data_IF_915430948514
#
_entry.id   IF_915430948514
#
_cell.length_a   1.000
_cell.length_b   1.000
_cell.length_c   1.000
_cell.angle_alpha   90.00
_cell.angle_beta   90.00
_cell.angle_gamma   90.00
#
_symmetry.space_group_name_H-M   'P 1'
#
loop_
_entity.id
_entity.type
_entity.pdbx_description
1 polymer ?
#
# COMPACT_ATOMS: atom_id res chain seq x y z
N UNK A 1 -7.66 -28.39 -2.71
CA UNK A 1 -7.60 -27.51 -2.94
C UNK A 1 -6.62 -26.81 -1.79
N UNK A 2 -5.62 -26.47 -1.81
CA UNK A 2 -4.49 -26.54 -0.97
C UNK A 2 -4.40 -24.95 -0.39
N UNK A 3 -4.71 -24.01 0.79
CA UNK A 3 -5.21 -22.98 0.93
C UNK A 3 -3.26 -22.23 1.22
N UNK A 4 -2.96 -21.23 0.41
CA UNK A 4 -1.19 -20.45 0.02
C UNK A 4 -1.90 -18.93 0.76
N UNK A 5 -0.90 -19.03 1.51
CA UNK A 5 -1.02 -17.97 2.42
C UNK A 5 0.14 -17.01 1.87
N UNK A 6 -0.20 -15.48 1.60
CA UNK A 6 0.85 -14.56 1.35
C UNK A 6 0.95 -13.75 2.69
N UNK A 7 2.01 -13.93 2.80
CA UNK A 7 2.57 -12.59 3.88
C UNK A 7 3.53 -11.43 3.15
N UNK A 8 2.98 -10.11 3.74
CA UNK A 8 3.13 -9.10 3.38
C UNK A 8 4.25 -8.46 4.32
N UNK A 9 5.65 -8.41 3.61
CA UNK A 9 6.67 -8.31 4.04
C UNK A 9 7.26 -6.77 3.58
N UNK A 10 6.71 -6.04 3.01
CA UNK A 10 6.68 -4.67 2.87
C UNK A 10 7.55 -3.44 3.18
N UNK A 11 7.21 -3.87 4.70
CA UNK A 11 7.34 -2.62 5.98
C UNK A 11 8.75 -3.01 6.28
N UNK A 12 8.84 -4.35 6.71
CA UNK A 12 9.70 -4.89 7.04
C UNK A 12 11.17 -4.60 5.76
N UNK A 13 11.04 -5.21 4.59
CA UNK A 13 12.44 -4.55 3.72
C UNK A 13 12.67 -3.53 3.33
N UNK A 14 10.89 -2.38 3.46
CA UNK A 14 11.65 -0.73 3.82
C UNK A 14 12.57 -0.25 4.65
N UNK A 15 12.65 -1.08 5.90
CA UNK A 15 13.39 -0.73 7.29
C UNK A 15 14.93 -1.14 6.86
N UNK A 16 14.74 -2.42 6.44
CA UNK A 16 16.61 -2.95 5.63
C UNK A 16 16.49 -2.09 4.68
N UNK A 17 15.94 -1.17 3.67
CA UNK A 17 16.66 -0.42 2.68
C UNK A 17 16.64 0.91 2.93
N UNK A 18 17.60 0.98 2.57
CA UNK A 18 18.14 2.65 2.60
C UNK A 18 17.67 3.76 1.34
N UNK A 19 17.44 2.65 0.54
CA UNK A 19 16.31 3.50 -0.87
C UNK A 19 14.80 3.90 -0.49
N UNK A 20 14.45 3.26 0.92
CA UNK A 20 13.12 3.71 0.69
C UNK A 20 12.64 4.16 2.54
N UNK A 21 12.25 5.26 2.61
CA UNK A 21 12.17 5.70 3.69
C UNK A 21 10.40 6.20 4.46
N UNK A 22 9.90 5.79 5.20
CA UNK A 22 8.29 5.42 4.92
C UNK A 22 8.05 6.23 6.61
N UNK A 23 7.73 7.30 6.07
CA UNK A 23 7.29 7.55 7.57
C UNK A 23 5.75 6.50 8.62
N UNK A 24 5.55 7.50 10.17
CA UNK A 24 5.19 6.26 10.91
C UNK A 24 3.05 6.51 9.94
N UNK A 25 2.89 7.33 9.72
CA UNK A 25 1.52 7.87 9.19
C UNK A 25 1.77 6.76 8.05
N UNK A 26 2.29 6.71 6.88
CA UNK A 26 2.56 5.95 5.50
C UNK A 26 2.46 4.32 5.75
N UNK A 27 3.18 4.05 7.47
CA UNK A 27 3.15 2.75 7.64
C UNK A 27 1.82 1.92 8.27
N UNK A 28 1.04 3.24 8.91
CA UNK A 28 -0.34 2.69 9.53
C UNK A 28 -0.86 2.87 8.04
N UNK A 29 -0.97 3.81 7.36
CA UNK A 29 -1.60 3.86 5.63
C UNK A 29 -1.52 1.87 5.03
N UNK A 30 -0.38 1.99 5.13
CA UNK A 30 -0.18 0.60 4.11
C UNK A 30 -0.69 -0.57 5.02
N UNK A 31 -0.42 -0.50 6.49
CA UNK A 31 -1.00 -1.56 6.74
C UNK A 31 -2.66 -1.94 6.95
N UNK A 32 -3.44 -0.75 6.86
CA UNK A 32 -4.61 -0.57 6.46
C UNK A 32 -5.38 -1.11 4.85
N UNK A 33 -4.21 -0.74 4.40
CA UNK A 33 -4.76 -1.41 2.64
C UNK A 33 -4.24 -2.80 2.96
N UNK A 34 -3.26 -3.40 3.16
CA UNK A 34 -3.05 -5.22 3.14
C UNK A 34 -3.77 -5.40 4.29
N UNK A 35 -4.04 -5.45 5.05
CA UNK A 35 -5.21 -5.66 5.99
C UNK A 35 -7.03 -5.89 5.13
N UNK A 36 -6.95 -5.29 4.68
CA UNK A 36 -8.20 -4.76 3.43
C UNK A 36 -8.39 -5.56 2.63
N UNK A 37 -7.27 -6.14 1.91
CA UNK A 37 -7.10 -6.81 0.53
C UNK A 37 -7.09 -8.07 1.23
N UNK A 38 -7.10 -8.45 2.69
CA UNK A 38 -6.69 -9.89 3.22
C UNK A 38 -5.41 -10.77 3.36
N UNK A 39 -4.44 -10.15 3.22
CA UNK A 39 -2.94 -10.61 2.98
C UNK A 39 -2.96 -11.48 4.78
N UNK A 40 -1.90 -12.79 4.50
CA UNK A 40 -2.61 -13.64 5.77
C UNK A 40 -1.78 -13.29 7.24
N UNK A 41 -0.97 -12.19 6.73
CA UNK A 41 -0.16 -11.67 7.51
C UNK A 41 0.97 -10.04 7.11
N UNK A 42 0.80 -9.48 8.14
CA UNK A 42 1.54 -8.33 7.65
C UNK A 42 3.10 -8.34 8.21
N UNK A 43 4.31 -8.39 7.78
CA UNK A 43 5.06 -8.33 9.15
C UNK A 43 5.72 -7.39 9.09
N UNK A 44 6.30 -6.87 10.24
CA UNK A 44 6.77 -5.21 10.90
C UNK A 44 8.37 -5.08 11.17
N UNK A 45 9.16 -4.32 11.38
CA UNK A 45 10.20 -4.02 11.75
C UNK A 45 9.93 -4.71 13.68
N UNK A 46 11.21 -5.15 14.21
CA UNK A 46 10.93 -5.50 15.39
C UNK A 46 11.45 -4.31 16.25
N UNK A 47 11.70 -4.96 17.56
CA UNK A 47 12.71 -3.50 18.52
C UNK A 47 13.75 -3.64 18.56
N UNK A 48 14.40 -2.49 17.89
CA UNK A 48 15.28 -1.96 18.32
C UNK A 48 16.03 -0.74 18.90
N UNK A 49 14.91 0.09 18.84
CA UNK A 49 15.58 0.93 20.16
C UNK A 49 14.23 1.13 20.94
N UNK A 50 14.12 0.44 22.44
CA UNK A 50 12.69 0.47 23.33
C UNK A 50 11.81 0.74 23.08
N UNK A 51 11.72 2.13 23.09
CA UNK A 51 10.23 2.85 23.81
C UNK A 51 9.45 3.60 22.37
N UNK A 52 10.32 4.08 21.22
CA UNK A 52 9.11 3.95 19.74
C UNK A 52 8.84 3.25 18.95
N UNK A 53 10.00 2.13 18.70
CA UNK A 53 9.53 0.58 18.07
C UNK A 53 8.22 0.11 18.48
N UNK A 54 8.70 0.10 20.24
CA UNK A 54 7.34 -0.51 20.96
C UNK A 54 6.56 0.18 20.77
N UNK A 55 5.63 1.65 20.59
CA UNK A 55 4.55 2.46 20.39
C UNK A 55 4.10 1.95 18.87
N UNK A 56 5.14 1.86 17.99
CA UNK A 56 4.87 1.83 16.80
C UNK A 56 4.38 0.24 16.71
N UNK A 57 4.60 -0.62 17.20
CA UNK A 57 3.65 -1.93 17.16
C UNK A 57 2.68 -1.98 17.75
N UNK A 58 2.56 -1.30 18.79
CA UNK A 58 1.49 -1.20 19.68
C UNK A 58 0.27 -0.26 18.72
N UNK A 59 0.20 0.87 18.13
CA UNK A 59 -0.04 1.38 17.31
C UNK A 59 -0.91 0.37 16.05
N UNK A 60 0.31 -0.42 15.32
CA UNK A 60 -0.40 -1.26 13.97
C UNK A 60 -0.88 -2.00 15.12
N UNK A 61 -0.83 -3.02 15.77
CA UNK A 61 -1.79 -3.94 16.52
C UNK A 61 -2.83 -3.53 16.88
N UNK A 62 -3.30 -2.21 17.38
CA UNK A 62 -4.82 -1.51 17.16
C UNK A 62 -5.65 -1.71 16.26
N UNK A 63 -4.96 -1.85 15.04
CA UNK A 63 -5.53 -1.30 13.17
C UNK A 63 -5.42 -2.64 12.30
N UNK A 64 -4.75 -4.11 13.20
CA UNK A 64 -4.66 -5.11 11.92
C UNK A 64 -5.78 -5.90 12.60
N UNK A 65 -7.13 -5.86 11.79
CA UNK A 65 -8.05 -6.99 12.36
C UNK A 65 -8.27 -8.64 11.84
N UNK A 66 -7.76 -8.57 10.57
CA UNK A 66 -8.32 -9.66 9.58
C UNK A 66 -6.89 -10.07 8.85
N UNK A 67 -5.82 -9.64 9.52
CA UNK A 67 -4.24 -10.65 9.46
C UNK A 67 -3.73 -10.63 10.67
N UNK A 68 -2.55 -11.50 10.30
CA UNK A 68 -1.70 -11.54 11.21
C UNK A 68 -1.01 -10.87 11.44
N UNK A 69 -0.56 -10.27 12.53
CA UNK A 69 0.97 -9.34 12.89
C UNK A 69 1.66 -10.36 13.10
N UNK A 70 2.75 -10.00 12.55
CA UNK A 70 3.91 -10.57 12.59
C UNK A 70 5.22 -10.35 12.53
N UNK A 71 5.93 -10.14 14.12
CA UNK A 71 6.71 -9.72 14.46
C UNK A 71 7.95 -10.01 14.87
N UNK A 72 9.33 -9.50 14.40
CA UNK A 72 10.75 -10.33 14.39
C UNK A 72 11.04 -10.27 16.08
N UNK A 73 11.96 -11.38 16.55
CA UNK A 73 12.30 -11.35 18.06
C UNK A 73 14.06 -11.85 17.87
N UNK A 74 14.62 -11.26 18.83
CA UNK A 74 16.32 -11.31 18.79
C UNK A 74 16.16 -12.88 19.40
N UNK A 75 17.32 -13.75 19.59
CA UNK A 75 16.70 -14.55 20.27
C UNK A 75 17.49 -14.70 22.00
N UNK A 76 17.00 -13.76 22.43
CA UNK A 76 16.91 -13.60 24.15
C UNK A 76 15.45 -12.73 24.76
N UNK A 77 15.58 -13.87 25.74
CA UNK A 77 14.59 -13.37 26.81
C UNK A 77 13.77 -12.01 26.67
N UNK A 78 14.69 -11.05 26.98
CA UNK A 78 14.14 -9.40 27.29
C UNK A 78 13.81 -8.82 25.67
N UNK A 79 13.71 -9.39 24.63
CA UNK A 79 13.65 -8.79 22.84
C UNK A 79 12.29 -9.87 22.83
N UNK A 80 11.84 -10.86 23.31
CA UNK A 80 10.94 -11.62 22.95
C UNK A 80 9.89 -10.94 23.88
N UNK A 81 10.02 -10.77 25.20
CA UNK A 81 9.10 -9.79 26.28
C UNK A 81 8.39 -8.55 25.99
N UNK A 82 9.70 -8.24 25.26
CA UNK A 82 9.18 -6.68 24.84
C UNK A 82 8.41 -6.70 23.86
N UNK A 83 8.42 -7.70 22.36
CA UNK A 83 8.06 -7.69 21.48
C UNK A 83 6.56 -8.23 21.87
N UNK A 84 6.47 -9.20 22.56
CA UNK A 84 5.10 -9.28 22.80
C UNK A 84 4.24 -8.71 23.76
N UNK A 85 4.89 -7.74 24.63
CA UNK A 85 3.95 -6.69 24.68
C UNK A 85 3.27 -5.47 24.19
N UNK A 86 5.02 -5.12 23.40
CA UNK A 86 3.87 -4.67 21.93
C UNK A 86 2.74 -5.07 21.22
N UNK A 87 3.09 -5.87 20.69
CA UNK A 87 2.13 -7.10 19.85
C UNK A 87 0.94 -7.67 19.93
N UNK A 88 0.74 -8.26 21.84
CA UNK A 88 -0.24 -8.91 22.23
C UNK A 88 -1.47 -8.04 22.05
N UNK A 89 -1.73 -6.93 21.58
CA UNK A 89 -2.89 -6.09 21.55
C UNK A 89 -3.49 -6.38 20.43
N UNK A 90 -3.19 -6.98 19.42
CA UNK A 90 -3.37 -7.37 17.77
C UNK A 90 -4.36 -8.88 18.21
N UNK A 91 -5.61 -9.03 17.35
CA UNK A 91 -6.27 -10.28 17.49
C UNK A 91 -5.51 -11.37 17.03
N UNK A 92 -4.53 -11.42 16.42
CA UNK A 92 -3.38 -12.26 15.74
C UNK A 92 -2.17 -11.82 15.82
N UNK A 93 -1.02 -12.86 16.21
CA UNK A 93 0.14 -12.23 16.78
C UNK A 93 0.98 -13.51 15.97
N UNK A 94 2.08 -13.24 15.71
CA UNK A 94 3.03 -14.13 14.92
C UNK A 94 4.05 -13.95 15.65
N UNK A 95 5.12 -14.59 16.18
CA UNK A 95 6.33 -14.05 16.40
C UNK A 95 7.42 -15.08 15.79
N UNK A 96 8.42 -13.86 15.12
CA UNK A 96 9.13 -14.74 14.23
C UNK A 96 10.60 -14.82 14.93
N UNK A 97 11.20 -16.13 15.31
CA UNK A 97 12.28 -16.45 15.43
C UNK A 97 13.52 -16.27 14.07
N UNK A 98 14.54 -15.59 13.94
CA UNK A 98 15.38 -15.85 12.50
C UNK A 98 16.52 -16.16 12.41
N UNK A 99 17.26 -16.76 12.33
CA UNK A 99 18.45 -17.34 12.02
C UNK A 99 19.07 -17.82 10.56
N UNK A 100 20.36 -17.08 10.12
CA UNK A 100 21.14 -16.89 9.11
C UNK A 100 21.81 -18.67 9.34
N UNK A 101 21.31 -19.51 8.57
CA UNK A 101 21.77 -20.93 8.67
C UNK A 101 22.84 -21.07 7.16
N UNK A 102 23.38 -20.54 6.66
CA UNK A 102 24.55 -20.67 5.53
C UNK A 102 25.33 -20.82 6.38
N UNK A 103 26.53 -21.42 5.85
CA UNK A 103 27.81 -21.30 6.69
C UNK A 103 28.64 -19.97 6.36
N UNK A 104 28.92 -19.43 5.09
CA UNK A 104 29.17 -17.82 5.31
C UNK A 104 28.51 -17.20 6.43
N UNK A 105 27.26 -16.74 6.38
CA UNK A 105 26.36 -15.93 7.28
C UNK A 105 26.21 -16.23 8.58
N UNK A 106 26.20 -17.64 8.87
CA UNK A 106 26.76 -18.28 10.67
C UNK A 106 28.12 -17.55 10.77
N UNK A 107 29.54 -17.84 10.11
CA UNK A 107 30.76 -17.21 10.34
C UNK A 107 30.99 -15.72 10.26
N UNK A 108 30.37 -15.18 9.39
CA UNK A 108 30.53 -13.77 9.06
C UNK A 108 29.20 -12.44 10.02
N UNK A 109 28.16 -13.06 10.15
CA UNK A 109 26.86 -11.98 10.79
C UNK A 109 26.65 -12.81 12.31
N UNK A 110 26.89 -13.92 12.60
CA UNK A 110 26.18 -14.55 13.79
C UNK A 110 27.23 -15.01 14.91
N UNK A 111 28.21 -15.18 13.98
CA UNK A 111 29.89 -15.37 14.70
C UNK A 111 29.24 -16.81 15.47
N UNK A 112 28.31 -17.74 15.03
CA UNK A 112 28.27 -18.68 16.16
C UNK A 112 28.56 -19.94 15.19
N UNK A 113 28.98 -21.33 15.97
CA UNK A 113 28.96 -22.22 15.57
C UNK A 113 27.66 -23.04 15.45
N UNK A 114 27.61 -23.96 14.28
CA UNK A 114 26.32 -24.39 13.61
C UNK A 114 24.93 -25.30 14.97
N UNK A 115 25.57 -26.16 15.63
CA UNK A 115 25.15 -26.59 17.14
C UNK A 115 24.49 -25.80 18.13
N UNK A 116 25.48 -24.46 18.23
CA UNK A 116 24.92 -23.54 19.45
C UNK A 116 23.97 -22.54 18.39
N UNK A 117 23.84 -22.74 17.11
CA UNK A 117 22.82 -22.15 16.47
C UNK A 117 21.33 -22.76 16.76
N UNK A 118 21.73 -24.00 16.45
CA UNK A 118 20.48 -25.03 16.43
C UNK A 118 19.81 -24.60 18.25
N UNK A 119 20.20 -24.67 18.97
CA UNK A 119 20.07 -24.80 20.78
C UNK A 119 19.20 -23.30 20.94
N UNK A 120 20.34 -22.51 20.59
CA UNK A 120 19.83 -20.99 20.41
C UNK A 120 18.21 -20.67 20.25
N UNK A 121 18.17 -21.83 18.68
CA UNK A 121 17.46 -21.36 17.89
C UNK A 121 15.77 -21.91 18.79
N UNK A 122 16.00 -23.09 18.63
CA UNK A 122 15.18 -24.30 19.56
C UNK A 122 14.83 -23.43 20.94
N UNK A 123 15.64 -22.87 21.71
CA UNK A 123 15.36 -21.75 22.91
C UNK A 123 14.25 -20.44 22.69
N UNK A 124 14.92 -19.84 21.53
CA UNK A 124 13.78 -18.67 21.39
C UNK A 124 12.94 -18.77 20.81
N UNK A 125 12.35 -20.17 20.09
CA UNK A 125 11.17 -20.51 19.59
C UNK A 125 10.58 -21.47 20.82
N UNK A 126 10.94 -22.32 21.48
CA UNK A 126 10.46 -22.58 23.02
C UNK A 126 9.14 -21.31 23.65
N UNK A 127 10.85 -19.98 23.87
CA UNK A 127 9.98 -18.90 24.65
C UNK A 127 9.11 -18.05 23.87
N UNK A 128 9.00 -18.30 22.37
CA UNK A 128 8.02 -17.64 22.24
C UNK A 128 6.15 -18.50 22.45
N UNK A 129 7.24 -19.58 22.71
CA UNK A 129 5.75 -20.70 22.29
C UNK A 129 4.97 -20.71 23.55
N UNK A 130 5.78 -20.29 24.38
CA UNK A 130 4.75 -20.02 25.83
C UNK A 130 3.67 -18.85 25.82
N UNK A 131 4.34 -17.84 24.22
CA UNK A 131 3.78 -16.66 24.89
C UNK A 131 1.93 -16.70 23.79
N UNK A 132 2.69 -17.70 21.92
CA UNK A 132 1.62 -17.48 21.57
C UNK A 132 1.56 -18.89 20.21
N UNK A 133 0.45 -19.21 20.40
CA UNK A 133 0.10 -20.29 19.54
C UNK A 133 0.67 -20.51 17.78
N UNK A 134 0.89 -18.99 17.50
CA UNK A 134 1.72 -18.90 16.45
C UNK A 134 3.01 -18.46 16.38
N UNK A 135 3.99 -19.13 16.22
CA UNK A 135 5.49 -18.91 16.20
C UNK A 135 5.78 -19.85 14.95
N UNK A 136 6.67 -18.56 14.16
CA UNK A 136 7.40 -18.89 12.70
C UNK A 136 9.24 -18.79 13.20
N UNK A 137 9.66 -20.08 12.34
CA UNK A 137 10.93 -19.68 12.52
C UNK A 137 11.44 -19.59 11.01
N UNK A 138 12.63 -18.21 10.41
CA UNK A 138 12.81 -18.08 9.80
C UNK A 138 14.28 -18.45 9.23
N UNK A 139 14.94 -19.27 8.23
CA UNK A 139 16.00 -19.79 7.78
C UNK A 139 16.38 -19.02 7.15
N UNK A 140 17.03 -17.66 7.36
CA UNK A 140 17.81 -16.95 6.14
C UNK A 140 19.19 -17.72 5.60
N UNK A 141 18.95 -17.29 4.22
CA UNK A 141 19.83 -17.86 3.54
C UNK A 141 20.03 -19.66 3.30
N UNK A 142 18.95 -20.19 3.21
CA UNK A 142 18.71 -21.55 3.05
C UNK A 142 19.14 -22.45 2.24
N UNK A 143 19.19 -21.32 1.15
CA UNK A 143 19.49 -22.52 -0.32
C UNK A 143 20.72 -22.49 -0.46
N UNK A 144 21.69 -22.23 0.01
CA UNK A 144 23.02 -21.88 0.62
C UNK A 144 23.45 -22.87 1.45
N UNK A 145 23.14 -23.87 2.68
CA UNK A 145 22.66 -24.74 3.36
C UNK A 145 23.02 -26.12 2.86
N UNK A 146 23.80 -27.31 2.98
CA UNK A 146 23.34 -28.17 3.46
C UNK A 146 22.00 -28.91 4.08
N UNK A 147 21.56 -29.63 3.08
CA UNK A 147 19.95 -30.17 3.20
C UNK A 147 20.08 -30.46 4.37
N UNK A 148 20.78 -31.52 4.97
CA UNK A 148 20.70 -32.41 6.07
C UNK A 148 20.83 -31.68 7.52
N UNK A 149 21.80 -30.36 7.47
CA UNK A 149 22.02 -29.61 8.43
C UNK A 149 20.98 -28.72 8.75
N UNK A 150 19.72 -28.56 7.57
CA UNK A 150 18.88 -27.66 7.73
C UNK A 150 17.64 -28.04 8.13
N UNK A 151 17.69 -29.73 7.66
CA UNK A 151 16.70 -30.58 8.33
C UNK A 151 16.87 -30.85 9.68
N UNK A 152 18.49 -30.70 10.62
CA UNK A 152 18.56 -30.81 12.05
C UNK A 152 17.64 -29.41 12.60
N UNK A 153 17.91 -28.54 12.10
CA UNK A 153 17.68 -27.23 12.49
C UNK A 153 16.08 -26.86 12.14
N UNK A 154 15.33 -27.48 11.25
CA UNK A 154 13.85 -28.08 11.22
C UNK A 154 13.55 -28.54 12.61
N UNK A 155 13.87 -29.70 12.53
CA UNK A 155 13.54 -30.73 13.69
C UNK A 155 13.48 -29.78 15.02
N UNK A 156 14.58 -29.65 15.06
CA UNK A 156 14.53 -29.02 16.64
C UNK A 156 13.93 -28.18 16.78
N UNK A 157 13.30 -26.78 15.81
CA UNK A 157 12.51 -25.37 16.01
C UNK A 157 11.05 -25.87 15.87
N UNK A 158 10.88 -27.48 15.04
CA UNK A 158 9.01 -27.73 15.17
C UNK A 158 8.99 -28.61 16.79
N UNK A 159 10.03 -29.28 17.15
CA UNK A 159 9.78 -29.66 18.37
C UNK A 159 9.80 -28.82 19.52
N UNK A 160 10.42 -27.53 19.05
CA UNK A 160 10.40 -26.29 20.32
C UNK A 160 9.11 -25.38 20.03
N UNK A 161 8.24 -25.77 19.51
CA UNK A 161 6.65 -25.48 19.16
C UNK A 161 6.81 -24.14 18.26
N UNK A 162 7.57 -24.36 16.86
CA UNK A 162 7.29 -23.35 15.79
C UNK A 162 6.29 -24.28 14.98
N UNK A 163 5.54 -23.52 14.00
CA UNK A 163 4.13 -23.87 13.17
C UNK A 163 4.53 -23.59 12.49
N UNK A 164 5.25 -22.78 11.75
CA UNK A 164 5.72 -22.25 10.13
C UNK A 164 7.45 -22.91 10.26
N UNK A 165 7.77 -22.35 9.14
CA UNK A 165 9.07 -22.31 9.04
C UNK A 165 9.72 -21.93 7.73
N UNK A 166 10.08 -20.82 7.58
CA UNK A 166 10.37 -20.06 6.33
C UNK A 166 12.01 -20.13 5.60
N UNK A 167 11.69 -20.56 4.94
CA UNK A 167 13.50 -21.18 3.57
C UNK A 167 13.31 -19.75 2.99
N UNK A 168 14.52 -19.16 3.26
CA UNK A 168 14.77 -18.05 2.14
C UNK A 168 15.89 -18.45 1.39
N UNK A 169 15.88 -17.68 0.20
CA UNK A 169 16.99 -17.75 -0.55
C UNK A 169 17.10 -16.28 -1.34
N UNK A 170 17.97 -16.08 -0.18
CA UNK A 170 18.69 -14.38 0.09
C UNK A 170 19.91 -14.38 -1.60
N UNK A 171 20.05 -15.32 -2.06
CA UNK A 171 21.32 -15.07 -3.20
C UNK A 171 20.11 -14.67 -4.63
N UNK A 172 19.34 -15.12 -4.62
CA UNK A 172 18.66 -14.75 -5.06
C UNK A 172 19.31 -15.90 -6.74
N UNK A 173 19.44 -16.65 -6.10
CA UNK A 173 20.33 -17.36 -7.71
C UNK A 173 19.85 -18.51 -8.23
N UNK A 174 18.75 -19.23 -7.58
CA UNK A 174 18.38 -20.39 -8.49
C UNK A 174 17.47 -20.22 -9.32
N UNK A 175 17.33 -21.14 -10.06
CA UNK A 175 16.03 -21.30 -11.33
C UNK A 175 14.98 -22.03 -10.44
N UNK A 176 13.39 -21.94 -11.04
CA UNK A 176 12.09 -22.32 -10.26
C UNK A 176 12.65 -24.02 -10.30
N UNK A 177 13.27 -24.86 -11.54
CA UNK A 177 13.43 -26.27 -11.43
C UNK A 177 13.96 -26.73 -10.14
N UNK A 178 15.45 -25.59 -9.92
CA UNK A 178 16.43 -25.89 -9.05
C UNK A 178 15.53 -25.79 -7.55
N UNK A 179 15.02 -24.76 -7.41
CA UNK A 179 14.34 -24.69 -6.11
C UNK A 179 13.50 -25.45 -5.73
N UNK A 180 11.98 -25.69 -7.17
CA UNK A 180 11.35 -26.61 -6.44
C UNK A 180 12.52 -28.34 -6.08
N UNK A 181 13.18 -28.34 -6.59
CA UNK A 181 13.96 -29.77 -6.66
C UNK A 181 14.40 -29.62 -4.77
N UNK A 182 15.23 -28.33 -4.73
CA UNK A 182 15.41 -28.10 -2.88
C UNK A 182 14.73 -28.26 -2.01
N UNK A 183 12.89 -27.36 -1.96
CA UNK A 183 11.85 -27.55 -1.75
C UNK A 183 11.24 -29.58 -1.26
N UNK A 184 12.20 -30.17 -2.48
CA UNK A 184 11.78 -31.46 -2.52
C UNK A 184 11.95 -32.43 -1.98
N UNK A 185 13.48 -31.83 -2.01
CA UNK A 185 14.55 -32.92 -0.78
C UNK A 185 14.06 -32.45 0.53
N UNK A 186 14.38 -31.21 0.95
CA UNK A 186 13.60 -31.01 2.08
C UNK A 186 12.54 -31.56 2.64
N UNK A 187 11.72 -31.60 2.23
CA UNK A 187 10.64 -32.59 2.76
C UNK A 187 10.63 -34.11 3.17
N UNK A 188 11.87 -34.55 1.84
CA UNK A 188 12.34 -36.16 2.42
C UNK A 188 13.22 -35.94 3.55
N UNK A 189 14.20 -35.05 3.55
CA UNK A 189 15.54 -34.90 4.99
C UNK A 189 14.67 -34.39 6.03
N UNK A 190 13.58 -34.05 6.04
CA UNK A 190 12.73 -33.23 7.18
C UNK A 190 11.10 -33.87 7.48
N UNK A 191 10.70 -35.13 7.59
CA UNK A 191 9.60 -35.31 7.81
C UNK A 191 8.91 -34.37 7.98
N UNK A 192 9.02 -33.60 9.63
CA UNK A 192 8.33 -32.74 10.47
C UNK A 192 7.83 -31.59 9.57
N UNK A 193 7.93 -31.29 8.40
CA UNK A 193 7.11 -30.55 7.21
C UNK A 193 6.07 -31.12 7.11
N UNK A 194 5.68 -32.33 6.96
CA UNK A 194 4.23 -32.86 7.19
C UNK A 194 2.98 -32.54 7.94
N UNK A 195 3.83 -31.92 8.94
CA UNK A 195 3.18 -31.40 10.61
C UNK A 195 2.86 -30.04 10.64
N UNK A 196 3.60 -29.03 10.05
CA UNK A 196 3.73 -27.52 10.10
C UNK A 196 3.95 -27.09 8.55
N UNK A 197 3.90 -25.92 8.63
CA UNK A 197 3.60 -24.97 7.40
C UNK A 197 5.13 -24.57 6.82
N UNK A 198 5.10 -24.73 5.57
CA UNK A 198 6.80 -24.44 5.17
C UNK A 198 6.52 -22.61 4.00
N UNK A 199 6.95 -21.92 4.91
CA UNK A 199 7.32 -20.32 4.28
C UNK A 199 8.23 -20.88 3.55
N UNK A 200 8.06 -20.03 2.09
CA UNK A 200 9.42 -19.24 1.12
C UNK A 200 9.64 -18.11 0.84
N UNK A 201 10.67 -17.37 0.87
CA UNK A 201 10.92 -16.16 0.82
C UNK A 201 12.40 -16.24 -0.17
N UNK A 202 12.10 -15.80 -1.52
CA UNK A 202 12.51 -15.41 -2.75
C UNK A 202 13.28 -13.86 -3.31
N UNK A 203 14.33 -13.97 -3.18
CA UNK A 203 15.08 -12.58 -3.58
C UNK A 203 15.33 -12.75 -5.08
N UNK A 204 15.02 -11.63 -5.99
CA UNK A 204 14.94 -11.42 -7.31
C UNK A 204 15.92 -10.95 -8.16
N UNK A 205 17.45 -11.62 -7.56
CA UNK A 205 18.67 -10.91 -8.56
C UNK A 205 18.49 -11.90 -10.13
N UNK A 206 18.15 -12.45 -10.55
CA UNK A 206 17.92 -12.96 -11.70
C UNK A 206 16.44 -13.28 -12.08
N UNK A 207 16.02 -11.77 -11.65
CA UNK A 207 14.44 -11.36 -12.20
C UNK A 207 13.79 -12.86 -11.81
N UNK A 208 13.37 -14.11 -11.67
CA UNK A 208 12.68 -15.44 -11.28
C UNK A 208 12.15 -15.73 -9.92
N UNK A 209 12.03 -14.58 -8.89
CA UNK A 209 11.33 -14.86 -7.48
C UNK A 209 9.77 -14.93 -7.63
N UNK A 210 9.13 -14.57 -8.58
CA UNK A 210 7.74 -14.88 -9.01
C UNK A 210 7.52 -16.06 -9.56
N UNK A 211 8.69 -16.79 -10.11
CA UNK A 211 8.42 -17.80 -10.65
C UNK A 211 9.25 -19.19 -9.81
N UNK A 212 9.99 -19.28 -9.00
CA UNK A 212 10.39 -19.86 -7.76
C UNK A 212 9.64 -19.73 -7.08
N UNK A 213 8.51 -18.74 -6.42
CA UNK A 213 7.96 -18.94 -5.82
C UNK A 213 6.31 -19.84 -6.21
N UNK A 214 6.61 -19.51 -7.26
CA UNK A 214 5.21 -20.81 -7.66
C UNK A 214 5.44 -21.95 -7.92
N UNK A 215 6.92 -22.41 -7.95
CA UNK A 215 7.33 -23.95 -8.38
C UNK A 215 7.72 -24.16 -6.67
N UNK A 216 8.28 -23.29 -5.97
CA UNK A 216 8.32 -23.68 -4.65
C UNK A 216 6.48 -24.05 -3.96
N UNK A 217 5.36 -23.45 -4.44
CA UNK A 217 3.76 -23.43 -4.23
C UNK A 217 3.85 -24.86 -4.72
N UNK A 218 4.15 -25.01 -6.06
CA UNK A 218 3.87 -26.66 -6.53
C UNK A 218 4.55 -27.79 -5.95
N UNK A 219 5.50 -27.20 -5.12
CA UNK A 219 6.62 -28.27 -4.22
C UNK A 219 5.78 -28.65 -3.22
N UNK A 220 5.28 -27.93 -2.16
CA UNK A 220 4.78 -28.10 -1.67
C UNK A 220 4.80 -27.16 -0.23
N UNK A 221 5.32 -25.78 -0.45
CA UNK A 221 5.53 -24.60 0.18
C UNK A 221 3.52 -23.85 0.51
N UNK A 222 3.42 -24.02 1.77
CA UNK A 222 2.05 -23.25 1.82
C UNK A 222 1.74 -22.24 2.58
N UNK A 223 3.08 -21.24 2.54
CA UNK A 223 3.62 -19.76 2.82
C UNK A 223 4.23 -19.43 1.92
N UNK A 224 3.84 -17.86 1.25
CA UNK A 224 4.18 -17.02 0.31
C UNK A 224 4.78 -15.50 0.87
N UNK A 225 6.12 -15.29 1.23
CA UNK A 225 6.19 -14.21 1.51
C UNK A 225 6.86 -13.10 0.48
N UNK A 226 5.62 -12.04 0.33
CA UNK A 226 6.06 -11.13 -0.82
C UNK A 226 5.96 -9.61 -0.95
N UNK A 227 6.27 -8.78 -1.31
CA UNK A 227 6.22 -7.16 -1.06
C UNK A 227 4.99 -6.50 -1.97
N UNK A 228 4.27 -5.77 -1.50
CA UNK A 228 3.41 -4.50 -2.04
C UNK A 228 3.77 -3.47 -3.49
N UNK A 229 5.20 -3.66 -3.12
CA UNK A 229 5.86 -2.88 -3.52
C UNK A 229 7.00 -3.09 -4.35
N UNK A 230 8.18 -2.96 -5.00
CA UNK A 230 9.17 -3.13 -5.78
C UNK A 230 10.38 -3.39 -5.06
N UNK A 231 10.69 -4.25 -4.34
CA UNK A 231 12.18 -3.74 -3.74
C UNK A 231 12.69 -5.01 -3.80
N UNK A 232 13.31 -6.10 -4.86
CA UNK A 232 14.15 -7.03 -5.33
C UNK A 232 13.49 -8.55 -4.60
N UNK A 233 12.34 -8.80 -4.06
CA UNK A 233 11.94 -9.82 -3.97
C UNK A 233 10.40 -9.91 -4.30
N UNK A 234 9.76 -11.73 -4.23
CA UNK A 234 8.90 -11.68 -4.98
C UNK A 234 7.14 -10.35 -4.69
N UNK A 235 6.62 -10.29 -5.88
CA UNK A 235 5.63 -9.55 -5.60
C UNK A 235 4.15 -10.06 -5.40
N UNK A 236 3.72 -9.53 -4.64
CA UNK A 236 2.44 -9.80 -3.99
C UNK A 236 1.38 -10.05 -5.05
N UNK A 237 1.33 -8.83 -6.07
CA UNK A 237 0.38 -8.74 -7.23
C UNK A 237 0.14 -9.81 -8.02
N UNK A 238 1.83 -10.46 -8.87
CA UNK A 238 2.01 -11.05 -9.39
C UNK A 238 1.70 -12.85 -9.05
N UNK A 239 2.15 -13.00 -7.30
CA UNK A 239 1.74 -14.49 -7.34
C UNK A 239 -0.26 -14.26 -6.60
N UNK A 240 -0.72 -13.49 -6.17
CA UNK A 240 -1.98 -13.37 -5.78
C UNK A 240 -2.61 -14.18 -7.36
N UNK A 241 -2.42 -13.09 -8.21
CA UNK A 241 -2.72 -13.03 -9.60
C UNK A 241 -2.57 -14.16 -9.93
N UNK A 242 -1.66 -15.10 -10.38
CA UNK A 242 -1.16 -16.38 -10.94
C UNK A 242 -1.83 -17.47 -10.06
N UNK A 243 -1.73 -17.11 -8.62
CA UNK A 243 -2.63 -18.26 -7.96
C UNK A 243 -3.90 -18.69 -8.23
N UNK A 244 -4.98 -17.39 -8.31
CA UNK A 244 -6.38 -16.68 -8.40
C UNK A 244 -6.38 -17.66 -10.05
N UNK A 245 -5.72 -17.05 -11.22
CA UNK A 245 -5.86 -17.63 -12.57
C UNK A 245 -5.64 -19.31 -13.08
N UNK A 246 -4.46 -19.93 -12.14
CA UNK A 246 -3.99 -21.20 -12.31
C UNK A 246 -4.67 -21.93 -10.91
N UNK A 247 -5.62 -21.90 -10.34
CA UNK A 247 -6.13 -22.28 -9.08
C UNK A 247 -6.22 -23.69 -9.06
N UNK A 248 -7.12 -24.06 -10.34
CA UNK A 248 -7.22 -25.82 -11.08
C UNK A 248 -5.71 -25.90 -11.37
N UNK A 249 -5.24 -25.94 -11.50
CA UNK A 249 -3.56 -26.53 -12.26
C UNK A 249 -2.58 -26.34 -11.17
N UNK A 250 -2.80 -25.57 -9.79
CA UNK A 250 -1.84 -25.65 -9.16
C UNK A 250 -2.39 -26.54 -8.07
N UNK A 251 -3.87 -26.93 -7.96
CA UNK A 251 -4.48 -27.76 -6.82
C UNK A 251 -4.29 -26.32 -5.87
N UNK A 252 -4.30 -25.10 -6.02
CA UNK A 252 -4.30 -23.77 -4.56
C UNK A 252 -5.08 -23.01 -4.89
N UNK A 253 -5.72 -22.71 -3.60
CA UNK A 253 -5.98 -20.86 -3.99
C UNK A 253 -5.75 -20.49 -2.69
N UNK A 254 -5.54 -18.88 -2.60
CA UNK A 254 -5.55 -17.72 -1.97
C UNK A 254 -6.75 -16.76 -1.64
N UNK A 255 -6.73 -16.26 -0.39
CA UNK A 255 -7.60 -15.03 -0.14
C UNK A 255 -7.54 -13.89 -0.37
N UNK A 256 -6.29 -13.84 -0.81
CA UNK A 256 -5.82 -12.17 -1.18
C UNK A 256 -7.30 -11.50 -2.44
N UNK A 257 -7.72 -10.49 -1.92
CA UNK A 257 -8.63 -10.14 -2.75
C UNK A 257 -8.02 -9.25 -3.90
N UNK A 258 -7.75 -10.39 -5.43
CA UNK A 258 -7.47 -9.56 -6.56
C UNK A 258 -8.33 -8.79 -6.72
N UNK A 259 -9.90 -8.52 -7.65
CA UNK A 259 -10.36 -7.63 -7.21
C UNK A 259 -10.03 -5.91 -7.13
N UNK A 260 -9.24 -6.34 -6.07
CA UNK A 260 -8.87 -4.56 -5.21
C UNK A 260 -7.37 -4.30 -5.40
N UNK A 261 -7.07 -5.54 -5.62
CA UNK A 261 -5.44 -5.47 -5.75
C UNK A 261 -4.66 -4.47 -6.51
N UNK A 262 -4.92 -4.59 -7.63
CA UNK A 262 -4.48 -2.93 -8.77
C UNK A 262 -4.72 -1.76 -7.77
N UNK A 263 -5.99 -1.67 -7.08
CA UNK A 263 -6.01 -0.40 -6.77
C UNK A 263 -5.13 -0.34 -5.52
N UNK A 264 -4.94 -1.53 -4.40
CA UNK A 264 -4.30 -1.54 -3.33
C UNK A 264 -3.01 -1.59 -3.91
N UNK A 265 -2.34 -2.08 -4.73
CA UNK A 265 -1.01 -1.84 -5.07
C UNK A 265 -0.90 -0.02 -5.66
N UNK A 266 -1.35 0.52 -6.15
CA UNK A 266 -0.94 1.83 -6.66
C UNK A 266 -1.72 2.49 -5.52
N UNK A 267 -2.42 2.93 -4.48
CA UNK A 267 -2.29 3.09 -3.31
C UNK A 267 -0.83 2.94 -2.63
N UNK A 268 -0.46 1.92 -2.39
CA UNK A 268 1.37 1.53 -1.30
C UNK A 268 2.07 1.98 -2.54
N UNK A 269 2.32 2.33 -3.81
CA UNK A 269 3.22 2.70 -5.04
C UNK A 269 3.41 4.35 -4.32
N UNK A 270 2.21 4.71 -4.57
CA UNK A 270 1.83 6.40 -4.00
C UNK A 270 2.55 6.46 -2.74
N UNK A 271 2.48 5.68 -1.57
CA UNK A 271 2.87 6.00 -0.48
C UNK A 271 4.42 5.69 -0.01
N UNK A 272 5.16 4.78 -0.83
CA UNK A 272 5.95 4.37 -0.97
C UNK A 272 7.08 5.50 -1.87
N UNK A 273 6.86 6.04 -2.54
CA UNK A 273 7.46 7.03 -3.63
C UNK A 273 7.55 8.26 -3.12
N UNK A 274 8.96 8.19 -2.99
CA UNK A 274 9.78 9.65 -2.24
C UNK A 274 9.46 10.64 -2.92
N UNK A 275 9.74 10.26 -4.56
CA UNK A 275 9.91 11.45 -5.70
C UNK A 275 8.80 11.53 -6.31
N UNK A 276 7.39 12.51 -5.68
CA UNK A 276 6.47 12.24 -6.38
C UNK A 276 6.17 13.03 -8.05
N UNK A 277 7.17 13.16 -8.40
CA UNK A 277 7.13 13.83 -9.63
C UNK A 277 7.38 12.01 -11.03
N UNK A 278 8.13 11.07 -9.77
CA UNK A 278 8.26 9.81 -10.54
C UNK A 278 7.11 8.56 -10.26
N UNK A 279 6.10 8.99 -9.17
CA UNK A 279 5.03 8.30 -9.20
C UNK A 279 4.34 8.30 -10.52
N UNK A 280 4.56 9.94 -10.90
CA UNK A 280 4.04 9.78 -12.49
C UNK A 280 4.18 8.91 -13.58
N UNK A 281 4.99 8.52 -13.46
CA UNK A 281 5.90 7.61 -14.31
C UNK A 281 5.38 6.12 -13.53
N UNK A 282 5.28 5.89 -12.46
CA UNK A 282 4.92 4.28 -12.07
C UNK A 282 3.44 4.13 -12.69
N UNK A 283 2.97 4.91 -12.88
CA UNK A 283 1.45 4.71 -13.48
C UNK A 283 1.62 3.70 -15.19
N UNK A 284 2.39 4.02 -15.74
CA UNK A 284 2.61 3.11 -16.81
C UNK A 284 2.78 1.67 -16.36
N UNK A 285 2.32 1.29 -15.80
CA UNK A 285 2.09 -0.40 -15.58
C UNK A 285 0.20 -0.73 -15.63
N UNK A 286 -0.50 0.56 -15.43
CA UNK A 286 -1.55 0.64 -15.41
C UNK A 286 -2.17 0.23 -17.18
N UNK A 287 -1.12 1.35 -17.86
CA UNK A 287 -1.43 1.82 -19.25
C UNK A 287 -1.49 0.94 -20.22
N UNK A 288 -0.65 -0.08 -19.80
CA UNK A 288 -0.74 -1.61 -20.90
C UNK A 288 -2.00 -1.89 -21.58
N UNK A 289 -3.23 -1.80 -20.68
CA UNK A 289 -4.44 -2.15 -21.06
C UNK A 289 -5.34 -1.16 -21.04
N UNK A 290 -4.64 -0.09 -21.28
CA UNK A 290 -5.78 1.12 -21.81
C UNK A 290 -4.88 2.00 -22.64
N UNK A 291 -3.38 1.38 -22.56
CA UNK A 291 -3.13 2.64 -24.22
C UNK A 291 -3.55 2.49 -24.96
N UNK A 292 -3.84 3.29 -25.45
CA UNK A 292 -4.57 3.92 -27.06
C UNK A 292 -6.30 4.81 -26.47
N UNK A 293 -6.15 4.73 -25.81
CA UNK A 293 -7.71 5.95 -25.27
C UNK A 293 -7.17 6.90 -25.19
N UNK A 294 -7.99 7.49 -26.53
CA UNK A 294 -8.10 9.15 -26.85
C UNK A 294 -9.26 9.42 -27.32
N UNK A 295 -10.44 9.96 -25.85
CA UNK A 295 -11.49 10.64 -26.27
C UNK A 295 -11.16 12.43 -26.36
N UNK A 296 -12.44 12.60 -26.68
CA UNK A 296 -12.60 13.80 -27.54
C UNK A 296 -13.75 14.37 -27.32
N UNK A 297 -13.79 15.72 -26.79
CA UNK A 297 -15.04 16.37 -27.06
C UNK A 297 -16.30 16.04 -28.19
N UNK A 298 -16.02 15.34 -29.17
CA UNK A 298 -17.07 14.80 -29.79
C UNK A 298 -17.88 13.17 -29.53
N UNK A 299 -17.18 12.41 -28.36
CA UNK A 299 -17.26 10.83 -27.95
C UNK A 299 -18.49 11.68 -27.24
N UNK A 300 -19.59 10.60 -27.07
CA UNK A 300 -20.51 10.49 -26.22
C UNK A 300 -20.71 9.74 -25.24
N UNK A 301 -21.81 9.81 -24.45
CA UNK A 301 -21.62 9.35 -22.84
C UNK A 301 -21.05 8.04 -22.90
N UNK A 302 -21.70 7.09 -23.72
CA UNK A 302 -21.75 5.33 -23.36
C UNK A 302 -20.25 5.12 -23.60
N UNK A 303 -19.77 5.98 -25.30
CA UNK A 303 -18.22 5.94 -25.27
C UNK A 303 -17.34 5.70 -24.03
N UNK A 304 -17.71 6.77 -23.33
CA UNK A 304 -16.74 7.78 -21.97
C UNK A 304 -17.00 6.82 -21.29
N UNK A 305 -18.37 6.11 -20.58
CA UNK A 305 -18.34 4.89 -19.64
C UNK A 305 -18.38 3.56 -20.06
N UNK A 306 -18.33 3.41 -20.52
CA UNK A 306 -17.37 2.35 -21.21
C UNK A 306 -15.46 1.84 -20.97
N UNK A 307 -15.38 3.34 -21.00
CA UNK A 307 -14.03 3.28 -20.52
C UNK A 307 -13.78 3.40 -19.43
N UNK A 308 -14.52 4.07 -18.56
CA UNK A 308 -14.82 4.58 -16.84
C UNK A 308 -14.74 3.01 -16.89
N UNK A 309 -15.58 2.04 -16.89
CA UNK A 309 -15.74 0.72 -16.79
C UNK A 309 -14.36 0.11 -16.54
N UNK A 310 -13.83 0.00 -17.88
CA UNK A 310 -12.71 -0.52 -18.00
C UNK A 310 -11.31 0.09 -17.22
N UNK A 311 -11.61 1.11 -16.39
CA UNK A 311 -10.67 1.88 -15.42
C UNK A 311 -11.15 0.88 -14.21
N UNK A 312 -11.93 0.28 -14.19
CA UNK A 312 -12.61 -0.46 -12.52
C UNK A 312 -13.58 -0.03 -11.80
N UNK A 313 -13.89 1.60 -12.27
CA UNK A 313 -15.49 2.43 -11.86
C UNK A 313 -16.98 1.72 -12.29
N UNK A 314 -17.46 1.30 -11.06
CA UNK A 314 -19.21 1.10 -11.14
C UNK A 314 -20.01 2.53 -11.04
N UNK A 315 -20.39 3.07 -11.89
CA UNK A 315 -20.90 4.34 -11.21
C UNK A 315 -22.50 4.08 -11.13
N UNK A 316 -23.23 4.78 -10.72
CA UNK A 316 -24.49 5.34 -10.84
C UNK A 316 -24.83 5.77 -11.96
N UNK A 317 -26.44 5.90 -12.34
CA UNK A 317 -26.72 7.25 -13.61
C UNK A 317 -26.30 8.15 -13.50
N UNK A 318 -26.84 8.66 -12.61
CA UNK A 318 -26.42 10.26 -11.57
C UNK A 318 -24.41 10.92 -11.71
N UNK A 319 -24.26 9.58 -10.95
CA UNK A 319 -22.68 9.63 -11.08
C UNK A 319 -21.98 9.78 -12.36
N UNK A 320 -22.65 9.12 -13.53
CA UNK A 320 -21.77 8.87 -15.10
C UNK A 320 -22.21 10.14 -16.13
N UNK A 321 -23.93 11.02 -14.98
CA UNK A 321 -23.98 12.42 -15.70
C UNK A 321 -22.88 12.92 -15.48
N UNK A 322 -22.23 12.83 -14.00
CA UNK A 322 -21.60 13.80 -13.45
C UNK A 322 -20.08 14.04 -13.79
N UNK A 323 -19.79 13.01 -14.06
CA UNK A 323 -18.44 12.60 -14.82
C UNK A 323 -18.44 13.07 -16.24
N UNK A 324 -19.43 12.64 -17.20
CA UNK A 324 -19.47 13.13 -18.50
C UNK A 324 -19.75 15.04 -18.43
N UNK A 325 -20.05 15.85 -17.99
CA UNK A 325 -20.61 17.30 -17.56
C UNK A 325 -19.51 17.60 -17.54
N UNK A 326 -18.39 16.54 -16.46
CA UNK A 326 -16.98 17.02 -16.04
C UNK A 326 -15.78 16.89 -17.27
N UNK A 327 -15.78 15.69 -17.59
CA UNK A 327 -15.63 15.09 -19.21
C UNK A 327 -15.53 16.42 -20.31
N UNK A 328 -16.70 16.81 -20.70
CA UNK A 328 -17.02 17.79 -21.87
C UNK A 328 -15.85 19.26 -21.31
N UNK A 329 -16.24 19.36 -20.20
CA UNK A 329 -15.71 20.79 -19.67
C UNK A 329 -13.83 20.52 -20.62
N UNK A 330 -13.75 19.75 -19.47
CA UNK A 330 -12.30 19.20 -19.55
C UNK A 330 -12.00 19.55 -21.26
N UNK A 331 -12.66 18.31 -22.25
CA UNK A 331 -12.69 18.47 -23.39
C UNK A 331 -12.88 19.20 -24.47
N UNK A 332 -13.32 20.26 -24.03
CA UNK A 332 -14.14 21.61 -24.60
C UNK A 332 -12.52 22.02 -24.58
N UNK A 333 -11.72 22.77 -23.68
CA UNK A 333 -10.49 23.31 -23.67
C UNK A 333 -9.17 22.50 -24.20
N UNK A 334 -9.04 21.15 -24.22
CA UNK A 334 -8.28 20.00 -24.69
C UNK A 334 -8.55 19.13 -25.93
N UNK A 335 -7.87 18.94 -26.63
CA UNK A 335 -8.63 18.32 -28.02
C UNK A 335 -8.43 16.88 -27.91
N UNK A 336 -7.32 16.39 -26.43
CA UNK A 336 -7.68 14.60 -26.29
C UNK A 336 -7.50 14.81 -24.65
N UNK A 337 -7.87 13.48 -24.24
CA UNK A 337 -8.21 13.64 -23.06
C UNK A 337 -7.87 11.71 -22.60
N UNK A 338 -6.89 11.72 -22.17
CA UNK A 338 -6.63 10.32 -21.98
C UNK A 338 -6.75 9.62 -20.50
N UNK A 339 -6.50 8.12 -20.53
CA UNK A 339 -6.77 7.60 -19.18
C UNK A 339 -6.72 7.60 -17.62
N UNK A 340 -5.72 8.39 -18.18
CA UNK A 340 -5.16 9.20 -16.27
C UNK A 340 -5.63 10.40 -15.91
N UNK A 341 -6.74 10.94 -17.12
CA UNK A 341 -7.03 12.50 -17.58
C UNK A 341 -8.72 11.85 -17.03
N UNK A 342 -8.92 10.36 -17.15
CA UNK A 342 -10.17 10.61 -17.11
C UNK A 342 -10.07 9.52 -16.10
N UNK A 343 -9.54 9.19 -15.53
CA UNK A 343 -9.49 8.37 -13.76
C UNK A 343 -9.43 9.56 -12.98
N UNK A 344 -8.70 10.73 -13.55
CA UNK A 344 -8.78 11.78 -12.14
C UNK A 344 -10.28 12.60 -12.35
N UNK A 345 -10.62 13.01 -13.42
CA UNK A 345 -12.15 13.31 -13.89
C UNK A 345 -13.10 12.86 -13.03
N UNK A 346 -13.13 11.38 -12.82
CA UNK A 346 -13.75 10.47 -12.27
C UNK A 346 -13.59 10.28 -11.15
N UNK A 347 -12.69 10.67 -10.38
CA UNK A 347 -12.24 10.67 -8.82
C UNK A 347 -12.66 12.06 -8.36
N UNK A 348 -13.06 13.15 -8.96
CA UNK A 348 -13.18 14.25 -8.92
C UNK A 348 -15.27 14.47 -8.99
N UNK A 349 -15.44 13.95 -9.69
CA UNK A 349 -16.61 14.25 -9.89
C UNK A 349 -17.59 13.01 -9.29
N UNK A 350 -17.28 11.81 -9.37
CA UNK A 350 -18.25 10.82 -9.24
C UNK A 350 -18.17 10.30 -7.26
N UNK A 351 -16.94 11.21 -6.35
CA UNK A 351 -17.03 10.76 -5.49
C UNK A 351 -17.45 12.43 -4.19
N UNK A 352 -18.67 12.72 -4.86
CA UNK A 352 -19.02 14.11 -4.11
C UNK A 352 -19.83 14.09 -3.41
N UNK A 353 -20.29 14.58 -2.36
CA UNK A 353 -21.70 14.60 -1.63
C UNK A 353 -22.77 16.01 -2.90
N UNK A 354 -23.79 15.89 -2.46
CA UNK A 354 -24.65 16.97 -3.10
C UNK A 354 -24.05 18.28 -3.03
N UNK A 355 -23.78 19.36 -3.92
CA UNK A 355 -22.96 20.67 -3.92
C UNK A 355 -24.28 21.64 -2.92
N UNK A 356 -23.60 21.86 -1.85
CA UNK A 356 -24.50 23.11 -0.97
C UNK A 356 -24.05 24.18 -1.59
N UNK A 357 -22.55 24.37 -1.67
CA UNK A 357 -21.61 25.47 -2.76
C UNK A 357 -21.16 25.45 -3.93
N UNK A 358 -20.94 25.73 -4.88
CA UNK A 358 -21.55 26.13 -6.29
C UNK A 358 -20.23 26.94 -7.00
N UNK A 359 -19.36 26.73 -7.65
CA UNK A 359 -18.50 28.07 -7.90
C UNK A 359 -19.31 28.18 -9.43
N UNK A 360 -19.70 29.88 -9.31
CA UNK A 360 -19.61 30.46 -10.24
C UNK A 360 -19.00 31.33 -11.20
N UNK A 361 -18.04 31.64 -10.18
CA UNK A 361 -16.99 32.65 -10.78
C UNK A 361 -15.59 33.13 -10.00
N UNK A 362 -14.53 33.52 -10.68
CA UNK A 362 -13.73 34.40 -9.69
C UNK A 362 -12.45 34.91 -11.04
N UNK A 363 -12.10 36.15 -9.59
CA UNK A 363 -11.32 37.08 -10.40
C UNK A 363 -10.00 36.89 -9.06
N UNK A 364 -8.70 36.97 -9.90
CA UNK A 364 -7.42 37.20 -9.25
C UNK A 364 -6.47 37.90 -9.97
N UNK A 365 -6.25 38.62 -9.21
CA UNK A 365 -4.72 39.81 -9.01
C UNK A 365 -3.69 39.32 -8.27
N UNK A 366 -2.49 38.91 -8.71
CA UNK A 366 -1.48 39.06 -8.18
C UNK A 366 -0.32 39.38 -8.39
N UNK A 367 0.79 39.74 -7.91
CA UNK A 367 1.98 40.31 -8.34
C UNK A 367 2.74 40.77 -7.13
N UNK A 368 4.18 41.04 -7.72
CA UNK A 368 5.50 40.76 -7.16
C UNK A 368 5.42 42.50 -5.58
N UNK A 369 4.61 43.51 -6.26
CA UNK A 369 4.36 44.24 -5.31
C UNK A 369 3.28 44.66 -4.33
N UNK A 370 2.45 43.84 -4.49
CA UNK A 370 1.33 43.91 -4.26
C UNK A 370 0.59 42.54 -3.46
N UNK A 371 -0.31 42.40 -2.08
CA UNK A 371 -0.72 41.24 -1.60
C UNK A 371 -1.78 40.88 -2.52
N UNK A 372 -1.69 39.52 -2.90
CA UNK A 372 -2.91 39.09 -4.04
C UNK A 372 -4.46 39.26 -3.35
N UNK A 373 -4.91 39.52 -4.72
CA UNK A 373 -6.52 39.89 -4.25
C UNK A 373 -7.41 38.48 -5.15
N UNK A 374 -8.50 37.63 -4.02
CA UNK A 374 -9.52 37.08 -5.19
C UNK A 374 -10.66 37.72 -4.42
N UNK A 375 -11.21 37.85 -6.10
CA UNK A 375 -13.01 37.65 -5.96
C UNK A 375 -13.23 36.35 -5.96
N UNK A 376 -14.18 36.09 -5.04
CA UNK A 376 -14.64 34.80 -5.59
C UNK A 376 -16.08 34.68 -5.28
N UNK A 377 -17.51 34.42 -6.02
CA UNK A 377 -18.84 34.03 -6.80
C UNK A 377 -18.79 32.61 -6.20
N UNK A 378 -20.11 32.68 -4.95
CA UNK A 378 -20.33 30.99 -4.20
C UNK A 378 -21.97 31.48 -5.21
N UNK A 379 -22.36 29.97 -5.32
CA UNK A 379 -24.12 29.99 -5.66
C UNK A 379 -24.21 28.89 -4.38
N UNK A 380 -24.93 29.66 -3.34
CA UNK A 380 -25.47 28.76 -2.32
C UNK A 380 -27.09 29.18 -2.28
N UNK A 381 -28.05 27.55 -2.04
CA UNK A 381 -29.21 27.47 -2.43
C UNK A 381 -30.23 28.85 -3.17
N UNK A 382 -29.72 28.74 -4.46
CA UNK A 382 -29.90 29.60 -5.47
C UNK A 382 -29.66 30.94 -5.86
N UNK A 383 -29.16 31.59 -4.45
CA UNK A 383 -28.57 32.65 -4.14
C UNK A 383 -26.75 33.14 -4.24
N UNK A 384 -26.77 34.08 -5.10
CA UNK A 384 -25.24 34.45 -5.58
C UNK A 384 -24.73 34.75 -4.41
N UNK A 385 -23.32 34.84 -3.72
CA UNK A 385 -22.88 35.03 -2.46
C UNK A 385 -21.34 35.62 -2.79
N UNK A 386 -20.89 36.40 -2.87
CA UNK A 386 -19.35 37.39 -3.42
C UNK A 386 -18.61 37.93 -2.19
N UNK A 387 -17.35 37.40 -2.37
CA UNK A 387 -16.52 37.89 -1.32
C UNK A 387 -15.46 38.59 -1.93
N UNK A 388 -14.72 39.17 -1.27
CA UNK A 388 -13.36 39.98 -2.02
C UNK A 388 -12.37 39.80 -0.60
N UNK A 389 -11.42 39.08 -0.76
CA UNK A 389 -10.01 38.80 0.23
C UNK A 389 -8.72 38.32 -0.24
N UNK A 390 -7.73 39.54 0.70
CA UNK A 390 -6.65 40.04 0.71
C UNK A 390 -5.82 38.56 0.91
N UNK A 391 -4.67 38.22 0.82
CA UNK A 391 -3.78 37.01 0.99
C UNK A 391 -2.44 37.06 0.73
N UNK A 392 -1.44 35.96 1.20
CA UNK A 392 0.13 36.06 0.48
C UNK A 392 0.41 35.59 -0.71
N UNK A 393 -0.63 35.44 -1.50
CA UNK A 393 -0.78 34.79 -3.07
C UNK A 393 -2.04 34.37 -3.22
N UNK A 394 -1.78 33.35 -4.75
CA UNK A 394 -3.32 33.32 -5.55
C UNK A 394 -4.79 32.62 -4.58
N UNK A 395 -3.61 31.51 -3.85
CA UNK A 395 -4.26 30.20 -3.16
C UNK A 395 -4.77 30.76 -2.07
N UNK A 396 -4.46 31.66 -1.36
CA UNK A 396 -4.36 32.25 0.33
C UNK A 396 -5.38 32.73 0.03
N UNK A 397 -5.60 33.79 -0.75
CA UNK A 397 -6.26 35.08 -1.08
C UNK A 397 -8.06 34.22 -1.49
N UNK A 398 -7.79 33.35 -2.21
CA UNK A 398 -8.57 32.57 -2.65
C UNK A 398 -9.58 31.76 -1.71
N UNK A 399 -8.63 31.35 -0.63
CA UNK A 399 -9.28 30.65 0.32
C UNK A 399 -10.23 31.12 1.57
N UNK A 400 -9.22 32.33 1.93
CA UNK A 400 -9.84 33.41 2.39
C UNK A 400 -11.29 34.07 2.04
N UNK A 401 -11.10 34.61 0.62
CA UNK A 401 -12.35 34.77 -0.16
C UNK A 401 -13.53 33.76 0.23
N UNK A 402 -13.38 32.59 -0.03
CA UNK A 402 -14.56 31.33 0.25
C UNK A 402 -14.99 30.91 1.69
N UNK A 403 -13.71 31.40 2.69
CA UNK A 403 -13.97 31.64 4.14
C UNK A 403 -15.25 32.95 4.39
N UNK A 404 -14.94 33.69 4.07
CA UNK A 404 -15.77 35.15 3.77
C UNK A 404 -17.33 34.58 3.21
N UNK A 405 -17.36 34.30 2.40
CA UNK A 405 -18.70 33.61 1.73
C UNK A 405 -19.14 32.95 2.76
N UNK A 406 -18.61 32.11 3.32
CA UNK A 406 -19.44 30.89 4.45
C UNK A 406 -19.30 31.15 5.41
N UNK A 407 -18.55 32.47 5.96
CA UNK A 407 -19.05 32.99 7.09
C UNK A 407 -18.21 32.19 8.42
N UNK A 408 -17.32 31.19 7.87
CA UNK A 408 -16.48 30.14 9.17
C UNK A 408 -15.07 30.52 8.59
N UNK A 409 -14.64 29.86 9.43
CA UNK A 409 -13.13 29.64 8.99
C UNK A 409 -12.47 27.96 9.08
N UNK A 410 -11.75 27.22 8.61
CA UNK A 410 -11.64 26.20 8.58
C UNK A 410 -10.22 25.61 8.72
N UNK A 411 -9.39 25.31 9.61
CA UNK A 411 -7.68 24.67 9.92
C UNK A 411 -7.61 23.80 8.74
N UNK A 412 -6.64 24.25 7.85
CA UNK A 412 -6.37 23.90 6.72
C UNK A 412 -5.22 22.89 7.70
N UNK A 413 -5.43 21.40 7.31
CA UNK A 413 -4.70 20.10 7.75
C UNK A 413 -3.50 19.67 6.34
N UNK A 414 -3.87 19.70 5.65
CA UNK A 414 -2.98 19.20 4.57
C UNK A 414 -3.27 19.94 2.53
N UNK A 415 -2.34 20.33 2.08
CA UNK A 415 -2.47 21.10 1.04
C UNK A 415 -1.67 20.42 -0.28
N UNK A 416 -2.02 19.88 -1.06
CA UNK A 416 -1.08 19.51 -2.20
C UNK A 416 -1.42 19.59 -3.44
N UNK A 417 -0.37 19.59 -4.36
CA UNK A 417 -0.85 20.03 -5.82
C UNK A 417 0.01 18.93 -6.97
N UNK A 418 -0.25 18.19 -7.42
CA UNK A 418 0.41 17.23 -8.70
C UNK A 418 0.24 17.62 -10.13
N UNK A 419 0.52 17.10 -10.65
CA UNK A 419 0.79 16.72 -12.12
C UNK A 419 0.03 16.00 -12.47
N UNK A 420 -1.43 16.21 -13.06
CA UNK A 420 -1.84 14.74 -13.63
C UNK A 420 -1.36 14.38 -14.85
N UNK A 421 -0.96 15.30 -15.62
CA UNK A 421 -0.02 14.88 -16.82
C UNK A 421 1.32 15.78 -17.18
N UNK A 422 1.85 15.77 -18.75
CA UNK A 422 3.14 16.32 -18.97
C UNK A 422 2.83 17.39 -19.83
N UNK A 423 3.59 18.59 -20.13
CA UNK A 423 3.40 19.04 -21.07
C UNK A 423 2.96 20.60 -21.17
N UNK A 424 2.43 21.04 -22.53
CA UNK A 424 2.25 22.68 -21.98
C UNK A 424 0.31 22.69 -21.55
N UNK A 425 -0.09 21.75 -21.80
CA UNK A 425 -1.78 21.65 -21.57
C UNK A 425 -1.73 20.67 -20.16
N UNK A 426 -0.73 20.97 -19.22
CA UNK A 426 -0.56 19.84 -18.38
C UNK A 426 -1.87 20.12 -17.39
N UNK A 427 -2.78 18.83 -17.00
CA UNK A 427 -3.79 19.13 -15.79
C UNK A 427 -3.17 18.82 -14.45
N UNK A 428 -3.25 20.14 -13.42
CA UNK A 428 -3.49 20.00 -11.94
C UNK A 428 -4.06 19.40 -11.18
N UNK A 429 -4.24 18.41 -10.38
CA UNK A 429 -5.09 18.18 -9.20
C UNK A 429 -4.69 18.98 -8.26
N UNK A 430 -5.11 19.69 -7.30
CA UNK A 430 -5.34 19.73 -6.08
C UNK A 430 -5.99 19.13 -5.20
N UNK A 431 -5.26 18.54 -3.86
CA UNK A 431 -5.64 17.87 -3.14
C UNK A 431 -6.03 18.89 -1.67
N UNK A 432 -7.08 19.32 -0.80
CA UNK A 432 -7.35 19.99 0.34
C UNK A 432 -7.52 19.46 1.68
N UNK A 433 -7.48 19.38 2.77
CA UNK A 433 -7.76 19.09 3.73
C UNK A 433 -8.41 20.05 4.70
N UNK A 434 -9.82 20.16 4.89
CA UNK A 434 -10.18 20.95 6.21
C UNK A 434 -10.60 20.32 7.24
N UNK A 435 -10.06 20.50 8.90
CA UNK A 435 -10.44 19.97 10.06
C UNK A 435 -11.81 21.27 10.42
N UNK A 436 -12.94 20.27 10.66
CA UNK A 436 -14.10 20.91 10.98
C UNK A 436 -14.46 19.84 12.51
N UNK A 437 -14.70 20.55 13.47
CA UNK A 437 -14.92 19.88 14.66
C UNK A 437 -14.13 18.30 15.27
N UNK A 438 -13.00 18.58 14.88
CA UNK A 438 -12.10 17.51 15.05
C UNK A 438 -12.03 16.21 13.81
N UNK A 439 -12.80 16.51 12.86
CA UNK A 439 -12.71 15.23 11.56
C UNK A 439 -11.72 16.07 10.86
N UNK A 440 -11.57 15.02 9.71
CA UNK A 440 -11.09 15.54 8.34
C UNK A 440 -11.68 15.01 7.38
N UNK A 441 -11.80 16.50 6.91
CA UNK A 441 -12.42 16.42 5.33
C UNK A 441 -11.53 17.13 4.05
N UNK A 442 -11.39 15.76 3.06
CA UNK A 442 -10.41 15.91 1.77
C UNK A 442 -11.97 16.42 0.67
N UNK A 443 -11.17 17.44 -0.12
CA UNK A 443 -11.65 17.83 -0.93
C UNK A 443 -10.65 17.66 -2.16
N UNK A 444 -11.00 17.75 -3.55
CA UNK A 444 -10.29 17.30 -5.42
C UNK A 444 -10.92 18.19 -5.88
N UNK A 445 -9.22 18.65 -6.39
CA UNK A 445 -10.00 19.28 -7.98
C UNK A 445 -9.04 19.30 -8.83
N UNK A 446 -9.27 19.44 -10.17
CA UNK A 446 -8.81 18.73 -11.28
C UNK A 446 -9.20 20.55 -12.57
N UNK A 447 -7.78 20.93 -12.84
CA UNK A 447 -8.24 22.11 -13.88
C UNK A 447 -6.69 22.00 -14.59
N UNK A 448 -6.73 22.43 -15.53
CA UNK A 448 -5.34 22.76 -16.38
C UNK A 448 -4.75 23.90 -15.42
N UNK A 449 -5.57 24.99 -14.62
CA UNK A 449 -5.02 26.29 -14.30
C UNK A 449 -5.28 25.97 -12.57
N UNK A 450 -3.76 26.01 -11.83
CA UNK A 450 -3.64 25.09 -10.12
C UNK A 450 -4.31 26.13 -9.46
N UNK A 451 -4.61 27.10 -9.79
CA UNK A 451 -5.69 28.03 -9.09
C UNK A 451 -7.08 27.96 -9.09
N UNK A 452 -7.76 27.12 -10.21
CA UNK A 452 -9.01 26.83 -10.17
C UNK A 452 -8.69 25.40 -9.63
N UNK A 453 -8.35 24.80 -9.67
CA UNK A 453 -8.23 23.40 -9.49
C UNK A 453 -7.94 23.57 -7.35
N UNK A 454 -7.42 24.25 -6.84
CA UNK A 454 -7.19 24.46 -5.48
C UNK A 454 -8.84 25.03 -5.40
N UNK A 455 -9.49 26.15 -5.75
CA UNK A 455 -10.45 26.56 -5.48
C UNK A 455 -11.91 25.56 -5.64
N UNK A 456 -11.77 24.63 -6.42
CA UNK A 456 -12.51 23.46 -6.77
C UNK A 456 -12.69 22.62 -5.57
N UNK A 457 -11.26 22.02 -5.06
CA UNK A 457 -10.88 21.13 -4.03
C UNK A 457 -11.36 21.59 -2.70
N UNK A 458 -11.24 23.12 -2.46
CA UNK A 458 -11.64 23.71 -1.41
C UNK A 458 -13.25 23.83 -1.12
N UNK A 459 -13.98 24.41 -1.94
CA UNK A 459 -15.06 23.69 -2.29
C UNK A 459 -16.02 22.37 -2.02
N UNK A 460 -15.05 21.65 -2.30
CA UNK A 460 -15.26 19.73 -2.88
C UNK A 460 -15.20 20.06 -1.24
N UNK A 461 -14.42 20.21 -0.56
CA UNK A 461 -14.35 19.71 1.30
C UNK A 461 -15.03 20.57 1.80
N UNK A 462 -15.32 22.00 1.53
CA UNK A 462 -16.63 22.21 2.67
C UNK A 462 -18.03 21.64 1.95
N UNK A 463 -18.52 21.30 0.80
CA UNK A 463 -19.50 21.07 0.27
C UNK A 463 -19.62 19.07 1.71
N UNK A 464 -18.61 18.31 1.09
CA UNK A 464 -18.74 17.40 2.62
C UNK A 464 -18.77 17.64 3.79
N UNK A 465 -18.56 18.80 4.52
CA UNK A 465 -18.75 19.46 6.16
C UNK A 465 -20.25 19.68 6.15
N UNK A 466 -20.45 20.68 4.90
CA UNK A 466 -21.97 21.10 4.94
C UNK A 466 -22.77 19.89 5.09
N UNK A 467 -22.47 19.02 4.06
CA UNK A 467 -23.64 17.58 4.50
C UNK A 467 -23.64 16.90 5.50
N UNK A 468 -22.49 17.00 6.05
CA UNK A 468 -22.33 15.97 7.85
C UNK A 468 -22.91 17.10 8.52
N UNK A 469 -22.55 18.20 8.77
CA UNK A 469 -23.48 19.30 9.32
C UNK A 469 -25.42 19.16 9.10
N UNK A 470 -25.68 18.83 8.31
CA UNK A 470 -27.60 18.65 7.75
C UNK A 470 -27.67 17.55 7.91
N UNK A 471 -27.18 16.44 8.39
CA UNK A 471 -27.48 15.03 8.54
C UNK A 471 -27.10 14.62 9.77
#
# INVERSE_FOLDING_TARGET
>A
MRDIRVSDITMREAAASKALSLSFKEKLEIVKILDRIGVAAIEVEGIESSKVDSLRIKSIASLVKNSTLAVPVKMDDESIEAVWSAAKGAQRVRLQVEAAVSPSTMEYIQCKKADALIDDAARAVAKCAELTDDVEFVAIDATRTDVAYLAKVIEAVARAGAKTVTVCDAAGSMLPEEFAQFIGDLFKAAPQLAEIDLGISCCNNLNMADACAVAGVMAGASLVKATSYPMGVVALDNVARILAAKSDTLDAQCHVRVTELKRAMSQVARLCCEDRSKAAQFTGSVSEAVEGVVLTAGDDQDTVMQYVERLGYSLSDEDAAAVFEAFKKIAANKERVGATELDAIVASAALQVPPTYILEGYVINAGLSFKATSHISLRKDGEVIEAVSLGDGPIDSSFKSIESVVGKHYELDDFRIQAVTEGREAMGESIVKLIADGKVYSGRGISTDIVESSIRAYINALNKIAYEEQN
#
